data_IF_700741610296
#
_entry.id   IF_700741610296
#
_cell.length_a   1.000
_cell.length_b   1.000
_cell.length_c   1.000
_cell.angle_alpha   90.00
_cell.angle_beta   90.00
_cell.angle_gamma   90.00
#
_symmetry.space_group_name_H-M   'P 1'
#
loop_
_entity.id
_entity.type
_entity.pdbx_description
1 polymer ?
#
# COMPACT_ATOMS: atom_id res chain seq x y z
N UNK A 1 26.58 28.22 16.76
CA UNK A 1 25.92 27.58 16.05
C UNK A 1 24.68 28.55 15.97
N UNK A 2 24.00 28.95 14.69
CA UNK A 2 22.38 29.99 14.53
C UNK A 2 21.45 28.69 14.77
N UNK A 3 20.26 29.31 15.54
CA UNK A 3 19.25 28.38 15.38
C UNK A 3 18.52 27.71 14.09
N UNK A 4 18.90 29.12 13.24
CA UNK A 4 18.49 28.76 11.60
C UNK A 4 19.32 27.58 11.17
N UNK A 5 20.83 27.48 11.49
CA UNK A 5 21.36 26.41 10.47
C UNK A 5 20.86 25.02 11.15
N UNK A 6 20.76 24.67 12.66
CA UNK A 6 20.22 23.77 13.51
C UNK A 6 19.29 23.15 12.23
N UNK A 7 17.98 24.30 12.10
CA UNK A 7 17.11 23.69 11.69
C UNK A 7 16.83 23.33 9.97
N UNK A 8 17.58 24.30 9.72
CA UNK A 8 17.86 23.86 7.95
C UNK A 8 18.57 22.58 7.77
N UNK A 9 19.44 21.96 8.83
CA UNK A 9 20.33 20.67 8.71
C UNK A 9 18.64 19.52 9.14
N UNK A 10 17.85 19.99 10.36
CA UNK A 10 16.51 18.99 10.40
C UNK A 10 15.80 18.94 9.37
N UNK A 11 15.09 20.10 8.66
CA UNK A 11 14.62 19.74 7.54
C UNK A 11 15.12 19.34 6.49
N UNK A 12 16.50 19.51 6.30
CA UNK A 12 17.03 18.44 4.92
C UNK A 12 17.38 17.03 5.27
N UNK A 13 17.56 16.45 6.55
CA UNK A 13 17.16 14.94 7.18
C UNK A 13 16.13 14.45 6.77
N UNK A 14 14.46 15.27 7.07
CA UNK A 14 13.46 14.69 7.14
C UNK A 14 13.14 14.94 5.19
N UNK A 15 13.56 15.60 4.68
CA UNK A 15 13.06 15.75 2.94
C UNK A 15 13.99 14.34 2.65
N UNK A 16 15.25 13.98 3.01
CA UNK A 16 16.24 12.55 2.40
C UNK A 16 15.36 11.62 3.03
N UNK A 17 14.92 11.46 4.45
CA UNK A 17 14.22 10.11 5.03
C UNK A 17 12.94 10.07 3.94
N UNK A 18 11.82 10.88 3.71
CA UNK A 18 10.54 10.77 3.38
C UNK A 18 10.66 10.63 1.79
N UNK A 19 12.32 11.12 0.98
CA UNK A 19 12.75 10.86 -0.43
C UNK A 19 13.10 8.98 -0.67
N UNK A 20 14.05 8.71 0.64
CA UNK A 20 14.39 7.33 1.34
C UNK A 20 13.22 6.56 1.41
N UNK A 21 12.37 7.15 1.96
CA UNK A 21 10.67 6.35 2.66
C UNK A 21 9.95 6.16 0.43
N UNK A 22 9.77 7.31 0.32
CA UNK A 22 9.19 6.83 -1.05
C UNK A 22 9.86 5.85 -1.83
N UNK A 23 10.84 6.04 -2.14
CA UNK A 23 12.12 5.28 -2.67
C UNK A 23 11.79 4.04 -3.01
N UNK A 24 11.71 3.99 -1.44
CA UNK A 24 11.37 1.99 -0.83
C UNK A 24 9.96 2.13 -1.07
N UNK A 25 9.07 2.47 -1.14
CA UNK A 25 7.63 2.03 -1.17
C UNK A 25 7.22 2.05 -2.99
N UNK A 26 7.55 2.79 -3.53
CA UNK A 26 7.45 3.41 -4.85
C UNK A 26 8.26 2.28 -5.39
N UNK A 27 9.62 1.45 -5.18
CA UNK A 27 10.13 0.85 -5.92
C UNK A 27 9.71 -0.84 -5.92
N UNK A 28 9.57 -1.31 -6.79
CA UNK A 28 8.59 -2.79 -6.95
C UNK A 28 9.79 -3.88 -6.82
N UNK A 29 9.83 -4.48 -5.57
CA UNK A 29 10.85 -5.44 -5.21
C UNK A 29 11.53 -4.79 -4.20
N UNK A 30 11.98 -3.82 -3.71
CA UNK A 30 12.50 -3.46 -2.47
C UNK A 30 12.40 -3.75 -1.63
N UNK A 31 11.13 -4.34 -1.11
CA UNK A 31 10.52 -5.04 -0.38
C UNK A 31 10.57 -6.43 0.45
N UNK A 32 11.26 -7.21 0.80
CA UNK A 32 10.83 -8.61 0.72
C UNK A 32 10.92 -8.86 2.34
N UNK A 33 10.19 -10.40 2.38
CA UNK A 33 9.85 -10.75 3.51
C UNK A 33 10.42 -12.25 3.27
N UNK A 34 11.21 -12.23 4.56
CA UNK A 34 12.29 -13.93 4.48
C UNK A 34 11.17 -15.19 4.00
N UNK A 35 10.27 -14.57 5.18
CA UNK A 35 9.21 -15.65 5.56
C UNK A 35 8.08 -16.39 4.10
N UNK A 36 8.24 -15.08 3.14
CA UNK A 36 7.14 -15.54 1.98
C UNK A 36 8.28 -16.22 0.75
N UNK A 37 7.98 -16.18 -0.14
CA UNK A 37 8.11 -17.18 -1.36
C UNK A 37 8.37 -16.02 -2.54
N UNK A 38 9.07 -16.26 -3.76
CA UNK A 38 8.86 -15.59 -4.58
C UNK A 38 7.57 -14.68 -5.37
N UNK A 39 6.78 -15.88 -5.58
CA UNK A 39 5.04 -15.34 -5.70
C UNK A 39 4.65 -14.27 -4.79
N UNK A 40 4.22 -15.01 -3.34
CA UNK A 40 4.51 -13.92 -2.35
C UNK A 40 5.42 -12.55 -2.04
N UNK A 41 6.51 -12.50 -2.66
CA UNK A 41 7.68 -11.66 -2.50
C UNK A 41 6.85 -10.45 -3.60
N UNK A 42 6.85 -10.96 -4.79
CA UNK A 42 6.43 -10.06 -6.04
C UNK A 42 4.90 -9.43 -5.70
N UNK A 43 4.42 -10.19 -5.09
CA UNK A 43 3.04 -9.36 -4.41
C UNK A 43 3.07 -8.16 -3.78
N UNK A 44 3.87 -8.31 -2.54
CA UNK A 44 4.27 -7.63 -1.81
C UNK A 44 5.00 -6.83 -2.00
N UNK A 45 5.57 -6.94 -3.21
CA UNK A 45 6.61 -5.73 -4.24
C UNK A 45 5.69 -4.63 -4.87
N UNK A 46 4.38 -5.46 -5.44
CA UNK A 46 3.45 -4.51 -5.87
C UNK A 46 2.23 -3.94 -5.26
N UNK A 47 2.02 -4.53 -3.89
CA UNK A 47 1.07 -4.29 -2.93
C UNK A 47 1.64 -3.79 -1.69
N UNK A 48 0.38 -3.53 -0.79
CA UNK A 48 1.00 -3.55 0.87
C UNK A 48 1.62 -4.50 1.66
N UNK A 49 2.33 -4.47 2.75
CA UNK A 49 1.92 -5.51 3.75
C UNK A 49 0.64 -5.89 4.33
N UNK A 50 -0.17 -5.20 4.61
CA UNK A 50 -1.30 -5.64 5.00
C UNK A 50 -2.17 -6.55 3.90
N UNK A 51 -1.99 -5.95 2.56
CA UNK A 51 -2.74 -6.80 1.82
C UNK A 51 -1.60 -8.14 1.24
N UNK A 52 -1.00 -8.10 1.57
CA UNK A 52 0.30 -9.27 1.28
C UNK A 52 -0.52 -10.41 2.28
N UNK A 53 -0.43 -9.97 3.73
CA UNK A 53 -0.32 -10.62 4.97
C UNK A 53 -1.60 -11.61 4.88
N UNK A 54 -3.04 -10.67 4.00
CA UNK A 54 -4.46 -11.34 4.30
C UNK A 54 -4.24 -12.09 2.97
N UNK A 55 -3.91 -11.77 1.82
CA UNK A 55 -3.50 -12.65 0.84
C UNK A 55 -2.63 -14.06 0.75
N UNK A 56 -1.59 -13.99 2.04
CA UNK A 56 -1.06 -15.32 2.08
C UNK A 56 -1.60 -16.45 2.41
N UNK A 57 -3.26 -15.95 3.56
CA UNK A 57 -3.85 -17.00 4.22
C UNK A 57 -4.54 -18.51 2.95
N UNK A 58 -4.59 -17.51 2.17
CA UNK A 58 -5.71 -17.58 0.78
C UNK A 58 -4.64 -18.81 -0.71
N UNK A 59 -3.00 -17.96 -0.39
CA UNK A 59 -2.40 -18.57 -1.38
C UNK A 59 -1.77 -19.61 -0.81
N UNK A 60 -1.46 -19.39 0.72
CA UNK A 60 -0.66 -21.16 1.02
C UNK A 60 -2.18 -22.02 0.98
N UNK A 61 -2.98 -22.27 1.12
CA UNK A 61 -4.09 -22.56 1.28
C UNK A 61 -3.56 -23.49 -0.36
N UNK A 62 -3.63 -22.65 -1.49
CA UNK A 62 -4.30 -23.19 -2.68
C UNK A 62 -2.31 -23.58 -3.32
N UNK A 63 -1.65 -23.20 -2.50
CA UNK A 63 -0.19 -23.96 -2.47
C UNK A 63 0.08 -25.30 -2.24
N UNK A 64 -0.71 -25.42 -1.10
CA UNK A 64 -0.66 -26.51 -0.26
C UNK A 64 -0.86 -27.94 -1.46
N UNK A 65 -0.02 -28.88 -1.63
CA UNK A 65 0.23 -30.30 -2.10
C UNK A 65 -1.33 -30.99 -1.80
N UNK A 66 -1.82 -31.34 -3.19
CA UNK A 66 -3.39 -32.13 -2.91
C UNK A 66 -5.14 -31.00 -2.75
N UNK A 67 -4.73 -29.81 -2.79
CA UNK A 67 -5.32 -28.78 -2.26
C UNK A 67 -6.45 -28.87 -2.87
N UNK A 68 -6.18 -29.52 -4.35
CA UNK A 68 -7.46 -29.73 -5.43
C UNK A 68 -7.80 -31.14 -5.55
N UNK A 69 -7.17 -31.61 -4.85
CA UNK A 69 -7.59 -32.89 -4.83
C UNK A 69 -8.98 -33.20 -4.21
N UNK A 70 -9.34 -32.39 -2.97
CA UNK A 70 -11.01 -31.91 -2.33
C UNK A 70 -11.95 -31.48 -2.89
N UNK A 71 -11.94 -30.95 -4.19
CA UNK A 71 -12.56 -29.91 -5.18
C UNK A 71 -13.49 -31.11 -6.31
N UNK A 72 -14.56 -31.06 -7.01
CA UNK A 72 -15.16 -31.22 -7.85
C UNK A 72 -15.11 -30.27 -9.19
N UNK A 73 -14.39 -30.21 -10.08
CA UNK A 73 -14.21 -29.22 -10.76
C UNK A 73 -15.19 -29.36 -12.14
N UNK A 74 -16.52 -28.37 -12.38
CA UNK A 74 -17.17 -28.22 -13.80
C UNK A 74 -16.56 -26.88 -14.68
N UNK A 75 -15.69 -27.42 -15.78
CA UNK A 75 -15.15 -25.96 -16.36
C UNK A 75 -16.03 -25.61 -17.25
N UNK A 76 -16.20 -24.74 -17.34
CA UNK A 76 -17.07 -24.11 -18.64
C UNK A 76 -16.61 -22.79 -19.34
N UNK A 77 -17.17 -22.35 -20.63
CA UNK A 77 -16.51 -21.89 -21.46
C UNK A 77 -16.14 -20.43 -20.83
N UNK A 78 -16.73 -19.83 -19.96
CA UNK A 78 -16.67 -18.05 -19.36
C UNK A 78 -16.32 -17.85 -17.76
N UNK A 79 -16.71 -19.59 -17.22
CA UNK A 79 -16.57 -19.37 -15.78
C UNK A 79 -16.27 -21.12 -15.39
N UNK A 80 -15.68 -21.29 -14.31
CA UNK A 80 -14.98 -22.26 -13.34
C UNK A 80 -15.92 -22.65 -12.60
N UNK A 81 -16.57 -23.75 -12.28
CA UNK A 81 -17.19 -24.02 -10.92
C UNK A 81 -16.45 -25.13 -9.98
N UNK A 82 -16.18 -24.62 -8.68
CA UNK A 82 -15.31 -25.36 -8.09
C UNK A 82 -16.28 -25.66 -7.01
N UNK A 83 -16.48 -27.02 -6.61
CA UNK A 83 -17.13 -27.52 -5.87
C UNK A 83 -16.41 -28.57 -4.62
N UNK A 84 -16.98 -27.94 -3.06
CA UNK A 84 -16.49 -29.22 -1.65
C UNK A 84 -17.65 -28.74 -0.98
N UNK A 85 -17.67 -29.62 -0.09
CA UNK A 85 -18.85 -30.18 0.73
C UNK A 85 -20.08 -29.43 0.93
N UNK A 86 -20.86 -29.51 -0.38
CA UNK A 86 -21.75 -29.01 -0.53
C UNK A 86 -21.82 -27.30 -0.83
N UNK A 87 -20.62 -26.82 -0.95
CA UNK A 87 -20.77 -25.75 -1.36
C UNK A 87 -20.06 -25.26 -3.21
N UNK A 88 -20.44 -24.39 -3.67
CA UNK A 88 -19.85 -24.26 -4.86
C UNK A 88 -19.82 -22.48 -5.32
N UNK A 89 -18.30 -23.02 -5.58
CA UNK A 89 -17.85 -21.35 -5.79
C UNK A 89 -17.27 -20.85 -7.61
N UNK A 90 -17.97 -20.25 -8.27
CA UNK A 90 -17.63 -19.86 -9.67
C UNK A 90 -16.86 -18.78 -9.88
N UNK A 91 -15.47 -19.29 -10.52
CA UNK A 91 -14.49 -18.54 -10.80
C UNK A 91 -14.75 -17.92 -12.28
N UNK A 92 -14.63 -16.37 -12.55
CA UNK A 92 -14.87 -16.12 -14.11
C UNK A 92 -13.80 -16.11 -14.61
N UNK A 93 -12.95 -16.73 -15.69
CA UNK A 93 -11.63 -16.56 -16.50
C UNK A 93 -11.34 -15.25 -16.98
N UNK A 94 -12.17 -14.07 -17.38
CA UNK A 94 -11.58 -13.01 -17.69
C UNK A 94 -10.91 -12.25 -16.78
N UNK A 95 -11.36 -12.32 -15.75
CA UNK A 95 -10.67 -11.09 -14.56
C UNK A 95 -10.74 -12.33 -13.12
N UNK A 96 -10.40 -13.40 -13.04
CA UNK A 96 -10.12 -14.26 -12.59
C UNK A 96 -10.88 -14.04 -10.92
N UNK A 97 -12.01 -13.19 -10.67
CA UNK A 97 -12.53 -13.66 -9.60
C UNK A 97 -13.66 -14.64 -9.24
N UNK A 98 -13.63 -14.32 -8.16
CA UNK A 98 -14.69 -16.11 -7.66
C UNK A 98 -16.07 -15.45 -6.94
N UNK A 99 -16.87 -16.43 -6.36
CA UNK A 99 -18.19 -15.90 -5.90
C UNK A 99 -17.88 -16.11 -4.59
N UNK A 100 -16.83 -16.56 -3.98
CA UNK A 100 -16.66 -16.77 -2.67
C UNK A 100 -16.52 -15.09 -1.67
N UNK A 101 -16.55 -15.59 -0.60
CA UNK A 101 -16.74 -14.14 0.08
C UNK A 101 -15.37 -13.94 0.36
N UNK A 102 -14.32 -14.07 0.20
CA UNK A 102 -13.10 -13.50 0.09
C UNK A 102 -13.00 -12.99 -1.62
N UNK A 103 -13.10 -13.13 -2.23
CA UNK A 103 -12.95 -12.53 -3.76
C UNK A 103 -14.17 -11.68 -3.97
N UNK A 104 -15.32 -11.70 -3.41
CA UNK A 104 -16.72 -10.84 -3.39
C UNK A 104 -16.06 -9.88 -2.61
N UNK A 105 -15.62 -9.36 -1.19
CA UNK A 105 -14.97 -8.53 -0.70
C UNK A 105 -14.17 -7.99 -1.07
N UNK A 106 -12.79 -8.73 -0.87
CA UNK A 106 -11.58 -8.28 -1.49
C UNK A 106 -11.53 -7.56 -2.83
N UNK A 107 -12.06 -8.52 -3.82
CA UNK A 107 -12.03 -8.18 -5.25
C UNK A 107 -10.77 -8.77 -5.69
N UNK A 108 -10.45 -9.58 -5.22
CA UNK A 108 -8.84 -10.20 -5.11
C UNK A 108 -9.34 -11.88 -5.63
N UNK A 109 -7.95 -12.08 -6.12
CA UNK A 109 -8.15 -13.42 -7.06
C UNK A 109 -7.87 -14.49 -5.30
N UNK A 110 -8.82 -15.63 -5.46
CA UNK A 110 -9.00 -16.38 -3.80
C UNK A 110 -8.13 -17.75 -4.30
N UNK A 111 -8.11 -18.61 -3.26
CA UNK A 111 -7.85 -19.69 -3.63
C UNK A 111 -8.13 -20.47 -4.67
N UNK A 112 -9.48 -20.61 -4.98
CA UNK A 112 -10.17 -21.13 -5.81
C UNK A 112 -9.36 -20.67 -7.00
N UNK A 113 -9.58 -19.48 -7.13
CA UNK A 113 -9.19 -19.00 -8.79
C UNK A 113 -7.46 -19.53 -8.93
N UNK A 114 -6.44 -19.76 -7.68
CA UNK A 114 -5.44 -20.06 -8.03
C UNK A 114 -4.82 -21.21 -7.79
N UNK A 115 -6.10 -21.99 -7.54
CA UNK A 115 -5.67 -23.63 -7.46
C UNK A 115 -6.45 -24.18 -9.01
N UNK A 116 -7.48 -22.78 -9.37
CA UNK A 116 -7.27 -23.93 -10.77
C UNK A 116 -6.54 -23.09 -11.67
N UNK A 117 -5.83 -22.28 -11.20
CA UNK A 117 -4.82 -21.84 -12.46
C UNK A 117 -3.79 -22.94 -12.53
N UNK A 118 -2.92 -23.13 -11.08
CA UNK A 118 -1.79 -24.08 -10.68
C UNK A 118 -2.31 -25.29 -11.40
N UNK A 119 -3.38 -25.91 -11.01
CA UNK A 119 -3.46 -27.25 -11.21
C UNK A 119 -4.41 -27.86 -12.71
N UNK A 120 -5.26 -26.43 -13.18
CA UNK A 120 -6.00 -26.94 -14.54
C UNK A 120 -5.19 -25.92 -15.45
N UNK A 121 -5.10 -24.82 -15.50
CA UNK A 121 -4.68 -24.63 -16.54
C UNK A 121 -2.73 -24.39 -16.81
N UNK A 122 -2.22 -24.47 -15.49
CA UNK A 122 -0.67 -24.55 -15.83
C UNK A 122 0.11 -23.66 -15.87
N UNK A 123 -0.60 -22.06 -15.01
CA UNK A 123 -0.32 -21.11 -15.25
C UNK A 123 0.26 -20.63 -13.37
N UNK A 124 1.00 -19.59 -13.90
CA UNK A 124 1.52 -18.93 -12.10
C UNK A 124 0.15 -18.81 -11.14
N UNK A 125 0.63 -19.49 -10.30
CA UNK A 125 -0.73 -19.51 -9.15
C UNK A 125 -1.32 -18.26 -9.11
N UNK A 126 -0.50 -16.82 -9.21
CA UNK A 126 -1.40 -15.81 -8.78
C UNK A 126 -1.26 -15.04 -10.01
N UNK A 127 -2.97 -14.63 -10.28
CA UNK A 127 -2.84 -13.95 -11.81
C UNK A 127 -2.88 -12.35 -11.01
N UNK A 128 -1.48 -11.66 -11.51
CA UNK A 128 -0.92 -10.41 -10.78
C UNK A 128 -1.74 -9.19 -11.88
N UNK A 129 -2.22 -9.75 -12.88
CA UNK A 129 -2.52 -8.59 -13.65
C UNK A 129 -4.28 -8.62 -13.13
N UNK A 130 -4.87 -9.02 -12.65
CA UNK A 130 -6.35 -9.70 -11.69
C UNK A 130 -6.03 -8.36 -10.60
N UNK A 131 -5.05 -8.05 -9.99
CA UNK A 131 -5.25 -7.41 -9.25
C UNK A 131 -5.60 -6.05 -8.92
N UNK A 132 -6.72 -5.28 -8.50
CA UNK A 132 -6.81 -4.31 -8.85
C UNK A 132 -6.19 -2.74 -8.49
N UNK A 133 -5.79 -1.74 -9.31
CA UNK A 133 -5.12 -0.44 -8.80
C UNK A 133 -5.33 -0.29 -7.62
N UNK A 134 -6.34 -0.05 -6.91
CA UNK A 134 -6.78 0.32 -5.52
C UNK A 134 -5.85 -0.47 -4.53
N UNK A 135 -5.39 -1.69 -4.71
CA UNK A 135 -4.16 -2.92 -4.19
C UNK A 135 -3.02 -2.60 -4.13
N UNK A 136 -2.60 -1.90 -5.67
CA UNK A 136 -1.47 -1.72 -5.89
C UNK A 136 -0.46 -0.80 -5.33
N UNK A 137 0.64 -0.54 -4.97
CA UNK A 137 1.44 0.48 -4.50
C UNK A 137 1.55 1.89 -5.77
N UNK A 138 0.67 2.70 -5.91
CA UNK A 138 0.55 3.73 -6.98
C UNK A 138 2.35 4.17 -6.78
N UNK A 139 3.04 3.73 -7.90
CA UNK A 139 3.62 4.25 -9.09
C UNK A 139 2.87 5.48 -8.80
N UNK A 140 3.32 6.96 -8.33
CA UNK A 140 2.78 8.09 -9.01
C UNK A 140 2.81 8.46 -10.56
N UNK A 141 2.47 7.84 -11.04
CA UNK A 141 2.51 8.06 -12.73
C UNK A 141 1.11 8.28 -13.16
N UNK A 142 1.04 9.65 -12.53
CA UNK A 142 -0.53 10.58 -13.56
C UNK A 142 -1.93 10.38 -12.85
N UNK A 143 -2.00 10.20 -11.41
CA UNK A 143 -3.03 10.52 -10.84
C UNK A 143 -2.47 11.48 -9.48
N UNK A 144 -3.41 13.06 -10.19
CA UNK A 144 -3.29 13.94 -9.17
C UNK A 144 -4.29 13.23 -8.06
N UNK A 145 -3.34 13.62 -6.74
CA UNK A 145 -4.14 13.10 -5.51
C UNK A 145 -5.64 13.91 -6.08
N UNK A 146 -6.55 12.90 -5.44
CA UNK A 146 -7.77 14.02 -5.58
C UNK A 146 -7.63 14.00 -4.37
N UNK A 147 -7.43 16.00 -4.42
CA UNK A 147 -7.07 16.49 -2.78
C UNK A 147 -8.64 16.06 -2.22
N UNK A 148 -7.42 14.80 -0.77
CA UNK A 148 -8.83 14.38 -0.03
C UNK A 148 -9.17 15.77 0.70
N UNK A 149 -10.63 16.24 0.28
CA UNK A 149 -11.27 17.57 1.24
C UNK A 149 -11.76 16.86 2.26
N UNK A 150 -11.28 16.62 3.11
CA UNK A 150 -11.61 16.07 4.34
C UNK A 150 -10.34 16.56 4.98
N UNK A 151 -10.70 17.82 5.57
CA UNK A 151 -9.57 18.07 6.41
C UNK A 151 -9.21 17.29 7.68
N UNK A 152 -8.10 16.64 7.86
CA UNK A 152 -8.09 16.23 9.30
C UNK A 152 -8.02 17.83 9.86
N UNK A 153 -8.97 18.38 11.08
CA UNK A 153 -9.28 19.67 11.56
C UNK A 153 -8.15 19.99 12.55
N UNK A 154 -7.37 20.88 12.43
CA UNK A 154 -6.66 21.47 12.99
C UNK A 154 -6.95 23.09 12.46
N UNK A 155 -7.06 23.73 13.47
CA UNK A 155 -8.56 24.81 13.21
C UNK A 155 -7.96 25.71 12.12
N UNK A 156 -8.54 25.76 10.97
CA UNK A 156 -8.88 26.64 10.32
C UNK A 156 -7.75 28.06 10.31
N UNK A 157 -6.98 28.44 8.66
CA UNK A 157 -7.30 29.28 7.93
C UNK A 157 -6.70 29.02 6.21
N UNK A 158 -7.93 30.09 4.98
CA UNK A 158 -7.72 29.29 4.01
C UNK A 158 -6.72 29.11 2.89
N UNK A 159 -7.27 28.19 1.93
CA UNK A 159 -5.97 27.92 0.53
C UNK A 159 -5.98 28.72 -0.06
N UNK A 160 -4.39 28.95 -0.61
CA UNK A 160 -4.07 29.39 -1.97
C UNK A 160 -2.47 29.11 -1.78
N UNK A 161 -1.52 28.51 -2.67
CA UNK A 161 -0.40 28.69 -3.13
C UNK A 161 0.88 28.98 -2.16
N UNK A 162 1.31 28.10 -2.40
CA UNK A 162 3.18 27.71 -1.64
C UNK A 162 2.94 27.97 -0.13
N UNK A 163 3.81 26.83 0.35
CA UNK A 163 4.29 26.69 1.60
C UNK A 163 5.00 27.80 1.50
N UNK A 164 4.38 29.15 2.76
CA UNK A 164 5.15 30.26 1.97
C UNK A 164 6.43 30.56 2.87
N UNK A 165 7.72 30.84 2.38
CA UNK A 165 8.51 30.51 2.61
C UNK A 165 8.77 31.47 3.51
N UNK A 166 7.72 32.51 3.39
CA UNK A 166 7.65 34.30 4.52
C UNK A 166 7.26 33.53 5.78
N UNK A 167 6.20 32.85 5.76
CA UNK A 167 5.88 32.30 7.48
C UNK A 167 6.71 31.51 8.04
N UNK A 168 7.46 30.57 7.37
CA UNK A 168 8.82 29.89 8.03
C UNK A 168 9.73 30.75 8.23
N UNK A 169 10.80 31.74 7.27
CA UNK A 169 11.33 32.68 7.77
C UNK A 169 10.63 33.39 9.60
N UNK A 170 9.13 33.99 8.97
CA UNK A 170 8.88 34.71 10.36
C UNK A 170 9.08 34.00 11.69
N UNK A 171 8.30 32.56 11.32
CA UNK A 171 9.14 31.22 12.41
C UNK A 171 10.42 31.45 12.92
N UNK A 172 11.17 31.55 12.08
CA UNK A 172 12.93 31.16 12.28
C UNK A 172 13.42 32.68 12.83
N UNK A 173 12.82 33.56 12.33
CA UNK A 173 13.29 35.33 12.99
C UNK A 173 12.79 35.35 14.73
N UNK A 174 11.48 34.83 14.92
CA UNK A 174 10.99 34.88 15.65
C UNK A 174 11.26 34.12 17.12
N UNK A 175 11.90 32.85 16.92
CA UNK A 175 12.24 31.69 17.47
C UNK A 175 14.05 32.24 17.70
N UNK A 176 14.70 33.24 16.82
CA UNK A 176 15.93 33.20 17.02
C UNK A 176 16.00 34.77 18.13
N UNK A 177 14.76 35.58 17.86
CA UNK A 177 14.74 36.47 18.90
C UNK A 177 14.59 36.00 20.21
N UNK A 178 13.23 34.97 20.51
CA UNK A 178 12.98 34.31 21.95
C UNK A 178 14.15 33.78 22.39
N UNK A 179 15.33 33.03 21.35
CA UNK A 179 16.34 32.36 21.99
C UNK A 179 17.61 33.26 22.25
N UNK A 180 17.66 34.75 21.71
CA UNK A 180 18.32 35.74 22.35
C UNK A 180 17.99 36.25 23.36
N UNK A 181 16.74 36.68 23.68
CA UNK A 181 15.91 37.60 25.17
C UNK A 181 16.20 36.07 26.22
N UNK A 182 16.02 34.89 25.72
CA UNK A 182 16.63 33.64 26.46
C UNK A 182 18.23 34.08 27.33
N UNK A 183 19.07 34.30 26.69
CA UNK A 183 20.68 34.40 26.33
C UNK A 183 20.45 35.39 27.37
N UNK A 184 19.88 36.17 27.30
CA UNK A 184 20.31 38.13 27.76
C UNK A 184 19.22 37.92 29.62
N UNK A 185 19.01 36.41 29.70
CA UNK A 185 18.15 36.56 30.84
C UNK A 185 17.18 37.25 30.89
N UNK A 186 15.93 37.76 29.98
CA UNK A 186 14.77 38.46 29.94
C UNK A 186 13.47 37.45 29.38
N UNK A 187 13.62 36.56 30.27
CA UNK A 187 12.47 36.12 30.19
C UNK A 187 10.86 36.29 30.23
N UNK A 188 10.58 37.19 29.73
CA UNK A 188 8.93 37.37 29.46
C UNK A 188 8.34 37.04 28.05
N UNK A 189 7.36 35.51 28.99
CA UNK A 189 6.35 35.24 27.77
C UNK A 189 5.65 36.21 27.35
N UNK A 190 5.21 36.22 26.00
CA UNK A 190 4.13 37.18 25.97
C UNK A 190 2.54 35.80 25.80
#
# INVERSE_FOLDING_TARGET
MSMRLCLNAVIRYQRRREDEDVARVIMPGSKRNHRYNDDSNQLLGMTNDWLADIFSSEYKFAAAQGAMDSYVVEDEDLFVTLRRDGRAHKVDKFNWLCSCEFSSTMQLPCRHSMMYMKNVCGLFMIPYASIPARWQRYGNLDENLVDVDVPIRISKADPASDLPTSKIQAGIINLEKWCQNLRQGDVAMP
#
